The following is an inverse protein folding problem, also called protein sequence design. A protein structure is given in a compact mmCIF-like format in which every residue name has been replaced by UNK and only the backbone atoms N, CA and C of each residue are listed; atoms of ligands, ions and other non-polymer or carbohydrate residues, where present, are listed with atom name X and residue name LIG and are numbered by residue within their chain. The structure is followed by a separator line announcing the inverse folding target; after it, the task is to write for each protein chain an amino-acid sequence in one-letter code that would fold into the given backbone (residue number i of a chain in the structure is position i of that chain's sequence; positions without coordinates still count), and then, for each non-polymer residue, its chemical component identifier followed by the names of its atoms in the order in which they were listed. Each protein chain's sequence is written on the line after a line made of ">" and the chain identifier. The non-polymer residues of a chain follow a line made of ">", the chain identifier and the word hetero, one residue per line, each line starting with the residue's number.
data_IF_877475013967
#
_entry.id   IF_877475013967
#
_cell.length_a   1.000
_cell.length_b   1.000
_cell.length_c   1.000
_cell.angle_alpha   90.00
_cell.angle_beta   90.00
_cell.angle_gamma   90.00
#
_symmetry.space_group_name_H-M   'P 1'
#
loop_
_entity.id
_entity.type
_entity.pdbx_description
1 polymer ?
#
# COMPACT_ATOMS: atom_id res chain seq x y z
N UNK A 1 29.17 -55.15 -40.18
CA UNK A 1 30.22 -55.14 -39.05
C UNK A 1 30.59 -54.34 -37.65
N UNK A 2 29.96 -54.16 -36.45
CA UNK A 2 30.93 -54.72 -35.62
C UNK A 2 32.38 -53.89 -35.65
N UNK A 3 32.73 -53.65 -34.52
CA UNK A 3 32.26 -53.52 -33.21
C UNK A 3 33.24 -52.37 -32.55
N UNK A 4 32.38 -51.38 -31.69
CA UNK A 4 33.30 -51.57 -29.77
C UNK A 4 34.42 -51.11 -29.51
N UNK A 5 34.33 -50.04 -28.98
CA UNK A 5 34.41 -50.27 -27.41
C UNK A 5 35.92 -49.84 -26.89
N UNK A 6 36.69 -49.15 -25.47
CA UNK A 6 36.19 -48.87 -25.08
C UNK A 6 37.27 -48.49 -23.76
N UNK A 7 37.68 -47.45 -23.48
CA UNK A 7 38.39 -47.20 -22.13
C UNK A 7 38.65 -45.55 -21.59
N UNK A 8 37.81 -44.64 -21.15
CA UNK A 8 37.55 -44.76 -19.42
C UNK A 8 38.61 -44.22 -18.75
N UNK A 9 39.43 -43.32 -18.77
CA UNK A 9 38.74 -42.58 -17.34
C UNK A 9 39.23 -41.72 -17.00
N UNK A 10 39.02 -40.20 -15.69
CA UNK A 10 37.99 -39.84 -15.17
C UNK A 10 39.00 -38.03 -14.68
N UNK A 11 37.81 -37.49 -14.72
CA UNK A 11 37.40 -36.10 -13.48
C UNK A 11 37.21 -35.31 -13.71
N UNK A 12 35.43 -34.72 -13.71
CA UNK A 12 34.96 -34.07 -12.90
C UNK A 12 35.66 -32.67 -12.79
N UNK A 13 34.43 -32.05 -14.02
CA UNK A 13 33.77 -30.69 -13.20
C UNK A 13 32.53 -30.74 -13.14
N UNK A 14 31.75 -30.24 -12.42
CA UNK A 14 30.02 -30.23 -12.40
C UNK A 14 29.50 -28.86 -12.58
N UNK A 15 28.88 -29.37 -13.85
CA UNK A 15 28.29 -28.05 -14.70
C UNK A 15 26.40 -28.59 -14.53
N UNK A 16 26.35 -28.31 -13.42
CA UNK A 16 24.40 -28.98 -13.03
C UNK A 16 24.01 -27.37 -12.83
N UNK A 17 22.98 -27.59 -13.99
CA UNK A 17 21.70 -27.11 -13.65
C UNK A 17 21.01 -25.69 -12.86
N UNK A 18 21.89 -25.06 -13.70
CA UNK A 18 20.93 -23.30 -13.33
C UNK A 18 19.36 -23.34 -14.30
N UNK A 19 19.51 -24.14 -15.25
CA UNK A 19 18.02 -23.26 -16.09
C UNK A 19 17.07 -24.13 -14.93
N UNK A 20 17.07 -24.99 -14.19
CA UNK A 20 15.75 -26.10 -13.77
C UNK A 20 15.13 -25.03 -12.33
N UNK A 21 16.38 -24.22 -11.67
CA UNK A 21 16.07 -23.35 -10.01
C UNK A 21 15.26 -21.86 -11.05
N UNK A 22 15.27 -21.68 -12.54
CA UNK A 22 14.26 -20.51 -13.01
C UNK A 22 12.55 -20.99 -13.25
N UNK A 23 12.44 -22.36 -13.19
CA UNK A 23 11.27 -22.82 -14.08
C UNK A 23 10.87 -23.70 -12.59
N UNK A 24 11.25 -23.82 -11.75
CA UNK A 24 10.16 -24.35 -10.45
C UNK A 24 9.97 -23.34 -10.21
N UNK A 25 10.69 -21.58 -9.71
CA UNK A 25 9.56 -20.44 -9.01
C UNK A 25 8.74 -19.98 -9.34
N UNK A 26 8.48 -20.37 -11.09
CA UNK A 26 7.52 -20.09 -11.44
C UNK A 26 6.15 -20.63 -11.71
N UNK A 27 6.46 -22.10 -11.31
CA UNK A 27 5.45 -23.04 -11.34
C UNK A 27 5.05 -23.37 -9.85
N UNK A 28 5.85 -22.51 -8.95
CA UNK A 28 5.66 -22.85 -7.81
C UNK A 28 4.60 -21.62 -7.47
N UNK A 29 4.90 -20.40 -8.01
CA UNK A 29 3.84 -19.53 -7.64
C UNK A 29 2.53 -19.17 -8.35
N UNK A 30 2.52 -19.79 -9.29
CA UNK A 30 1.18 -20.35 -10.32
C UNK A 30 0.64 -21.79 -9.41
N UNK A 31 1.07 -22.27 -9.04
CA UNK A 31 0.27 -23.00 -7.98
C UNK A 31 -0.44 -22.63 -6.60
N UNK A 32 0.54 -21.77 -5.66
CA UNK A 32 0.12 -20.93 -4.56
C UNK A 32 -1.40 -19.93 -4.83
N UNK A 33 -1.08 -18.78 -6.56
CA UNK A 33 -2.23 -18.63 -6.70
C UNK A 33 -3.33 -19.27 -7.40
N UNK A 34 -3.15 -20.66 -7.46
CA UNK A 34 -4.55 -21.59 -8.22
C UNK A 34 -4.59 -22.39 -6.90
N UNK A 35 -4.92 -22.71 -5.76
CA UNK A 35 -5.10 -22.66 -4.42
C UNK A 35 -5.90 -21.95 -3.98
N UNK A 36 -5.70 -20.85 -3.77
CA UNK A 36 -6.83 -19.64 -3.71
C UNK A 36 -7.84 -19.78 -4.51
N UNK A 37 -8.05 -20.37 -5.57
CA UNK A 37 -9.04 -19.91 -6.42
C UNK A 37 -10.02 -21.45 -6.06
N UNK A 38 -9.66 -22.14 -5.68
CA UNK A 38 -10.95 -23.64 -5.42
C UNK A 38 -11.30 -23.58 -3.64
N UNK A 39 -11.65 -22.44 -3.42
CA UNK A 39 -12.35 -23.01 -1.65
C UNK A 39 -14.26 -22.63 -2.14
N UNK A 40 -14.68 -23.35 -3.24
CA UNK A 40 -15.78 -23.93 -2.44
C UNK A 40 -16.85 -22.54 -2.47
N UNK A 41 -17.53 -22.51 -4.19
CA UNK A 41 -18.84 -22.16 -4.27
C UNK A 41 -19.44 -23.53 -3.89
N UNK A 42 -19.93 -23.33 -2.26
CA UNK A 42 -21.04 -23.74 -1.85
C UNK A 42 -22.04 -22.63 -1.33
N UNK A 43 -23.45 -22.71 -2.01
CA UNK A 43 -24.62 -21.78 -1.14
C UNK A 43 -24.51 -22.64 0.37
N UNK A 44 -24.01 -21.53 1.50
CA UNK A 44 -24.42 -22.03 3.08
C UNK A 44 -25.65 -21.45 3.19
N UNK A 45 -26.79 -22.23 2.87
CA UNK A 45 -28.23 -22.16 3.01
C UNK A 45 -28.73 -22.85 4.25
N UNK A 46 -27.96 -21.71 5.48
CA UNK A 46 -28.85 -22.96 6.87
C UNK A 46 -28.25 -21.65 7.75
N UNK A 47 -28.11 -20.93 7.88
CA UNK A 47 -29.08 -19.63 9.12
C UNK A 47 -30.67 -19.44 8.79
N UNK A 48 -31.37 -19.51 9.52
CA UNK A 48 -32.71 -19.15 9.13
C UNK A 48 -32.88 -17.41 9.58
N UNK A 49 -33.20 -16.91 8.57
CA UNK A 49 -33.64 -15.45 8.32
C UNK A 49 -34.65 -15.55 9.79
N UNK A 50 -34.25 -14.59 10.48
CA UNK A 50 -35.25 -14.19 11.64
C UNK A 50 -36.73 -13.75 10.42
N UNK A 51 -37.64 -14.65 10.66
CA UNK A 51 -39.08 -14.26 10.58
C UNK A 51 -39.22 -12.53 10.76
N UNK A 52 -38.76 -11.58 10.78
CA UNK A 52 -39.23 -10.11 10.57
C UNK A 52 -39.32 -9.79 9.58
N UNK A 53 -40.69 -9.66 8.50
CA UNK A 53 -40.53 -9.31 7.65
C UNK A 53 -40.14 -7.77 7.60
N UNK A 54 -38.99 -7.73 6.95
CA UNK A 54 -37.99 -6.56 6.98
C UNK A 54 -38.49 -5.81 6.04
N UNK A 55 -39.74 -5.22 6.10
CA UNK A 55 -40.65 -4.02 5.03
C UNK A 55 -39.51 -3.89 3.56
N UNK A 56 -39.58 -4.19 2.67
CA UNK A 56 -38.80 -3.62 0.86
C UNK A 56 -39.66 -2.35 0.87
N UNK A 57 -40.01 -1.67 1.87
CA UNK A 57 -40.60 0.35 1.40
C UNK A 57 -39.08 0.67 0.31
N UNK A 58 -39.67 1.83 -0.38
CA UNK A 58 -38.54 1.95 -1.17
C UNK A 58 -37.00 2.55 -0.27
N UNK A 59 -36.15 2.29 -0.50
CA UNK A 59 -34.98 1.80 0.08
C UNK A 59 -34.05 3.24 -0.61
N UNK A 60 -34.83 4.50 -0.08
CA UNK A 60 -34.16 5.50 -0.72
C UNK A 60 -32.91 5.34 0.56
N UNK A 61 -32.83 5.26 2.03
CA UNK A 61 -31.55 5.35 2.79
C UNK A 61 -30.61 4.97 2.45
N UNK A 62 -30.78 3.36 2.10
CA UNK A 62 -29.98 2.57 1.21
C UNK A 62 -29.32 2.66 -0.18
N UNK A 63 -30.06 3.60 -1.05
CA UNK A 63 -29.70 3.88 -1.92
C UNK A 63 -28.72 4.81 -1.88
N UNK A 64 -28.97 5.87 -1.26
CA UNK A 64 -28.38 7.19 -0.75
C UNK A 64 -26.96 6.89 -0.72
N UNK A 65 -26.82 6.23 0.55
CA UNK A 65 -25.92 5.68 1.10
C UNK A 65 -24.94 4.64 0.00
N UNK A 66 -25.41 3.88 -0.87
CA UNK A 66 -24.44 3.49 -1.72
C UNK A 66 -24.08 4.24 -2.87
N UNK A 67 -24.93 5.27 -3.33
CA UNK A 67 -24.60 5.91 -4.34
C UNK A 67 -23.22 6.71 -3.34
N UNK A 68 -22.94 7.71 -2.17
CA UNK A 68 -21.76 8.16 -1.69
C UNK A 68 -20.84 7.14 -1.29
N UNK A 69 -20.92 6.13 -1.13
CA UNK A 69 -19.82 5.32 -0.98
C UNK A 69 -19.21 5.27 -2.23
N UNK A 70 -19.72 4.79 -3.13
CA UNK A 70 -19.11 4.65 -4.58
C UNK A 70 -18.25 5.99 -5.17
N UNK A 71 -18.84 7.10 -4.83
CA UNK A 71 -18.31 8.11 -5.19
C UNK A 71 -16.80 8.58 -4.13
N UNK A 72 -17.52 8.31 -2.99
CA UNK A 72 -15.98 8.71 -2.32
C UNK A 72 -14.95 7.37 -2.49
N UNK A 73 -15.58 6.23 -3.31
CA UNK A 73 -14.07 5.34 -3.34
C UNK A 73 -13.65 5.83 -4.83
N UNK A 74 -14.53 6.51 -5.94
CA UNK A 74 -14.19 7.16 -6.70
C UNK A 74 -12.60 8.49 -6.45
N UNK A 75 -13.64 9.51 -5.46
CA UNK A 75 -12.69 10.63 -5.00
C UNK A 75 -11.29 9.96 -4.49
N UNK A 76 -11.56 9.09 -3.81
CA UNK A 76 -9.96 8.53 -2.60
C UNK A 76 -9.32 8.22 -3.93
N UNK A 77 -9.78 7.02 -5.06
CA UNK A 77 -9.00 6.84 -6.12
C UNK A 77 -7.93 7.71 -7.31
N UNK A 78 -8.73 8.81 -7.69
CA UNK A 78 -8.10 10.29 -8.08
C UNK A 78 -6.95 10.86 -7.26
N UNK A 79 -6.73 10.29 -5.98
CA UNK A 79 -5.73 11.03 -5.17
C UNK A 79 -4.31 9.96 -5.57
N UNK A 80 -3.13 11.14 -5.60
CA UNK A 80 -1.68 9.99 -6.15
C UNK A 80 -1.40 9.19 -5.19
N UNK A 81 -1.70 9.22 -3.82
CA UNK A 81 -1.25 8.54 -2.48
C UNK A 81 -1.97 7.33 -1.96
N UNK A 82 -3.35 7.13 -2.75
CA UNK A 82 -4.15 6.55 -1.87
C UNK A 82 -4.52 5.68 -3.15
N UNK A 83 -5.51 4.56 -3.28
CA UNK A 83 -6.16 4.14 -4.27
C UNK A 83 -6.85 3.27 -3.77
N UNK A 84 -8.51 2.55 -3.99
CA UNK A 84 -8.93 1.91 -3.85
C UNK A 84 -9.12 0.83 -5.30
N UNK A 85 -8.98 -1.02 -5.15
CA UNK A 85 -8.61 -1.64 -6.67
C UNK A 85 -9.81 -1.13 -7.43
N UNK A 86 -9.46 -1.14 -8.75
CA UNK A 86 -10.09 -0.62 -9.47
C UNK A 86 -11.33 -1.84 -9.46
N UNK A 87 -11.09 -3.13 -9.55
CA UNK A 87 -12.47 -3.97 -9.74
C UNK A 87 -13.33 -4.44 -8.20
N UNK A 88 -13.00 -3.71 -7.13
CA UNK A 88 -13.65 -2.85 -6.30
C UNK A 88 -14.50 -1.52 -7.04
N UNK A 89 -14.37 -1.26 -7.22
CA UNK A 89 -14.78 0.53 -7.40
C UNK A 89 -16.16 -0.30 -8.34
N UNK A 90 -15.62 -1.18 -9.33
CA UNK A 90 -16.69 -2.06 -10.54
C UNK A 90 -17.33 -2.82 -9.95
N UNK A 91 -16.61 -3.81 -8.77
CA UNK A 91 -18.21 -4.59 -8.56
C UNK A 91 -18.76 -4.09 -7.78
N UNK A 92 -18.89 -2.75 -7.31
CA UNK A 92 -19.72 -2.01 -6.21
C UNK A 92 -20.85 -0.94 -6.88
N UNK A 93 -20.05 -0.60 -8.31
CA UNK A 93 -20.79 0.53 -9.52
C UNK A 93 -21.82 -0.32 -9.98
N UNK A 94 -21.45 -2.05 -10.22
CA UNK A 94 -22.48 -2.83 -10.86
C UNK A 94 -23.67 -3.00 -9.83
N UNK A 95 -23.41 -2.92 -8.42
CA UNK A 95 -24.20 -3.70 -7.53
C UNK A 95 -25.05 -2.37 -7.22
N UNK A 96 -24.43 -0.88 -7.95
CA UNK A 96 -25.12 0.38 -7.75
C UNK A 96 -26.11 0.51 -9.13
N UNK A 97 -25.50 -0.29 -10.07
CA UNK A 97 -26.67 -0.28 -11.65
C UNK A 97 -27.56 -1.26 -11.37
N UNK A 98 -27.34 -2.16 -10.58
CA UNK A 98 -28.28 -3.19 -10.56
C UNK A 98 -29.67 -2.77 -9.89
N UNK A 99 -29.26 -2.45 -8.65
CA UNK A 99 -30.35 -1.62 -7.59
C UNK A 99 -30.88 -0.45 -8.20
N UNK A 100 -30.27 0.15 -9.21
CA UNK A 100 -30.99 1.32 -9.65
C UNK A 100 -31.87 0.85 -10.84
N UNK A 101 -31.83 -0.45 -11.50
CA UNK A 101 -32.27 -0.74 -12.35
C UNK A 101 -33.74 -1.51 -11.76
N UNK A 102 -33.81 -2.23 -10.71
CA UNK A 102 -34.65 -2.94 -10.02
C UNK A 102 -35.57 -1.78 -9.54
N UNK A 103 -34.83 -0.53 -8.92
CA UNK A 103 -35.35 0.26 -8.35
C UNK A 103 -36.78 0.76 -9.23
N UNK A 104 -35.99 1.15 -10.19
CA UNK A 104 -37.13 1.66 -11.81
C UNK A 104 -38.17 0.71 -12.03
N UNK A 105 -37.86 -0.23 -12.11
CA UNK A 105 -39.17 -1.48 -12.21
C UNK A 105 -39.51 -1.57 -11.05
N UNK A 106 -39.49 -1.12 -9.57
CA UNK A 106 -39.98 -1.43 -8.56
C UNK A 106 -40.42 -2.50 -7.79
N UNK A 107 -38.71 -3.18 -8.15
CA UNK A 107 -38.46 -4.60 -7.67
C UNK A 107 -37.55 -3.32 -6.23
N UNK A 108 -38.18 -3.23 -5.47
CA UNK A 108 -37.87 -2.82 -4.17
C UNK A 108 -36.83 -3.81 -3.14
N UNK A 109 -36.84 -5.11 -3.42
CA UNK A 109 -36.77 -6.28 -2.18
C UNK A 109 -35.03 -5.88 -3.02
N UNK A 110 -34.90 -6.20 -4.78
CA UNK A 110 -34.14 -6.59 -4.95
C UNK A 110 -32.89 -5.53 -5.13
N UNK A 111 -33.66 -4.46 -5.22
CA UNK A 111 -33.20 -2.97 -5.31
C UNK A 111 -32.04 -2.88 -3.79
N UNK A 112 -32.96 -2.80 -2.63
CA UNK A 112 -32.57 -2.78 -1.69
C UNK A 112 -30.97 -3.62 -1.13
N UNK A 113 -31.16 -5.21 -1.59
CA UNK A 113 -30.43 -6.12 -1.44
C UNK A 113 -28.62 -5.64 -2.49
N UNK A 114 -29.49 -5.50 -3.55
CA UNK A 114 -28.09 -4.61 -4.09
C UNK A 114 -27.22 -3.81 -4.03
N UNK A 115 -27.88 -2.46 -3.65
CA UNK A 115 -27.81 -1.47 -2.84
C UNK A 115 -26.68 -1.48 -1.66
N UNK A 116 -27.15 -3.05 -0.25
CA UNK A 116 -26.84 -3.74 0.63
C UNK A 116 -25.07 -4.00 0.29
N UNK A 117 -25.11 -4.92 -1.06
CA UNK A 117 -24.22 -5.53 -1.36
C UNK A 117 -23.10 -4.40 -1.70
N UNK A 118 -23.43 -3.53 -2.32
CA UNK A 118 -22.44 -2.44 -2.74
C UNK A 118 -21.82 -1.48 -1.28
N UNK A 119 -22.97 -1.38 -0.57
CA UNK A 119 -22.43 -0.57 0.96
C UNK A 119 -21.16 -1.39 1.53
N UNK A 120 -21.58 -2.93 1.70
CA UNK A 120 -20.76 -3.85 2.24
C UNK A 120 -19.99 -4.09 1.78
N UNK A 121 -19.43 -3.83 0.37
CA UNK A 121 -17.80 -3.92 -0.40
C UNK A 121 -17.47 -2.33 -0.51
N UNK A 122 -18.10 -1.38 -0.79
CA UNK A 122 -17.47 -0.19 -0.46
C UNK A 122 -16.84 0.43 0.81
N UNK A 123 -17.68 -0.26 2.01
CA UNK A 123 -16.95 0.40 2.99
C UNK A 123 -15.54 -0.18 3.83
N UNK A 124 -15.71 -1.45 3.77
CA UNK A 124 -13.95 -2.03 4.13
C UNK A 124 -13.11 -1.17 3.23
N UNK A 125 -12.99 -0.80 1.96
CA UNK A 125 -12.17 -0.47 0.69
C UNK A 125 -12.08 0.61 1.55
N UNK A 126 -13.17 1.78 1.26
CA UNK A 126 -12.52 2.95 2.12
C UNK A 126 -11.77 3.42 3.23
N UNK A 127 -12.33 2.24 4.30
CA UNK A 127 -11.81 2.43 5.43
C UNK A 127 -10.05 2.48 5.64
N UNK A 128 -9.64 0.81 4.43
CA UNK A 128 -8.70 0.76 4.08
C UNK A 128 -7.56 1.99 3.81
N UNK A 129 -8.29 2.29 1.93
CA UNK A 129 -7.89 3.67 2.00
C UNK A 129 -7.98 4.56 2.69
N UNK A 130 -8.58 5.58 3.88
CA UNK A 130 -8.68 6.37 4.11
C UNK A 130 -7.56 6.28 5.27
N UNK A 131 -7.56 4.85 5.87
CA UNK A 131 -6.66 4.76 7.17
C UNK A 131 -5.22 4.73 6.65
N UNK A 132 -4.73 3.95 5.45
CA UNK A 132 -3.56 4.19 4.48
C UNK A 132 -3.21 5.55 4.07
N UNK A 133 -4.25 6.14 3.20
CA UNK A 133 -4.03 7.65 3.17
C UNK A 133 -3.60 8.12 4.41
N UNK A 134 -3.78 8.22 5.52
CA UNK A 134 -3.41 8.64 6.90
C UNK A 134 -2.42 9.04 7.31
N UNK A 135 -1.95 7.55 7.11
CA UNK A 135 -0.77 7.20 7.68
C UNK A 135 0.56 7.72 6.77
N UNK A 136 0.16 7.50 5.39
CA UNK A 136 0.88 8.06 4.36
C UNK A 136 1.69 9.67 4.40
N UNK A 137 0.43 10.27 4.33
CA UNK A 137 0.33 11.67 4.78
C UNK A 137 1.16 12.45 6.19
N UNK A 138 0.79 11.36 6.88
CA UNK A 138 1.78 11.59 8.22
C UNK A 138 3.14 11.22 8.55
N UNK A 139 3.64 10.31 7.50
CA UNK A 139 5.15 9.83 7.87
C UNK A 139 5.64 10.85 6.70
N UNK A 140 5.14 11.22 5.74
CA UNK A 140 5.61 12.50 4.87
C UNK A 140 5.75 13.54 5.64
N UNK A 141 4.51 14.10 6.82
CA UNK A 141 5.39 15.29 7.31
C UNK A 141 6.48 15.08 8.45
N UNK A 142 5.99 13.52 9.04
CA UNK A 142 7.44 13.23 10.06
C UNK A 142 8.72 12.97 9.33
N UNK A 143 8.87 12.48 7.98
CA UNK A 143 10.27 12.79 7.33
C UNK A 143 10.71 13.99 7.17
N UNK A 144 9.90 15.30 6.34
CA UNK A 144 10.41 16.76 6.64
C UNK A 144 10.62 16.99 8.13
N UNK A 145 10.02 16.97 8.73
CA UNK A 145 10.20 17.48 10.33
C UNK A 145 11.38 16.97 10.67
N UNK A 146 11.73 15.68 10.44
CA UNK A 146 13.28 14.76 10.63
C UNK A 146 14.09 15.41 10.17
N UNK A 147 13.95 15.60 8.82
CA UNK A 147 14.98 16.12 7.90
C UNK A 147 15.11 17.97 8.05
N UNK A 148 14.04 19.03 8.62
CA UNK A 148 14.66 20.05 9.00
C UNK A 148 15.67 19.73 10.46
N UNK A 149 15.40 18.92 11.02
CA UNK A 149 16.10 18.74 12.32
C UNK A 149 17.45 18.49 12.36
N UNK A 150 17.53 17.59 11.35
CA UNK A 150 18.91 17.53 11.40
C UNK A 150 19.94 18.18 10.29
N UNK A 151 19.17 19.22 10.05
CA UNK A 151 19.95 20.44 9.52
C UNK A 151 21.05 21.42 10.26
N UNK A 152 20.78 20.82 11.38
CA UNK A 152 21.81 21.97 12.93
C UNK A 152 21.00 23.42 12.87
N UNK A 153 19.84 23.88 12.00
CA UNK A 153 19.56 24.75 12.32
C UNK A 153 17.78 24.93 11.81
N UNK A 154 17.08 23.87 12.58
CA UNK A 154 15.61 23.90 12.62
C UNK A 154 14.49 24.91 12.49
N UNK A 155 13.79 25.18 11.87
CA UNK A 155 12.70 26.04 11.74
C UNK A 155 11.91 26.39 13.18
N UNK A 156 11.57 27.19 13.67
CA UNK A 156 10.92 27.71 14.56
C UNK A 156 9.68 26.81 15.02
N UNK A 157 8.84 26.60 13.74
CA UNK A 157 7.65 25.67 14.23
C UNK A 157 7.79 24.01 13.39
N UNK A 158 9.03 23.46 13.56
CA UNK A 158 9.41 22.27 13.92
C UNK A 158 9.13 21.41 15.16
N UNK A 159 8.99 22.12 16.01
CA UNK A 159 8.83 21.49 17.10
C UNK A 159 7.21 21.20 17.34
N UNK A 160 6.58 22.53 17.09
CA UNK A 160 4.90 22.43 17.00
C UNK A 160 4.32 21.13 16.04
N UNK A 161 4.91 21.17 14.87
CA UNK A 161 4.58 20.22 14.23
C UNK A 161 4.62 18.95 14.17
N UNK A 162 5.81 18.54 15.10
CA UNK A 162 6.30 17.73 15.30
C UNK A 162 5.27 16.91 16.55
N UNK A 163 4.76 17.54 17.01
CA UNK A 163 3.70 17.45 18.01
C UNK A 163 2.62 16.98 17.49
N UNK A 164 2.07 18.07 16.63
CA UNK A 164 0.64 17.86 15.71
C UNK A 164 1.02 16.31 15.01
N UNK A 165 1.69 15.61 14.57
CA UNK A 165 2.29 14.93 13.97
C UNK A 165 1.78 13.24 14.96
N UNK A 166 2.73 13.72 16.03
CA UNK A 166 2.52 12.32 17.03
C UNK A 166 1.02 11.91 17.79
N UNK A 167 0.34 13.58 17.76
CA UNK A 167 -0.51 13.86 18.29
C UNK A 167 -1.79 12.86 17.52
N UNK A 168 -1.55 13.27 16.01
CA UNK A 168 -2.57 12.63 14.96
C UNK A 168 -2.08 11.07 14.49
N UNK A 169 -1.13 11.05 14.70
CA UNK A 169 -0.72 9.61 14.78
C UNK A 169 -1.27 8.54 15.33
N UNK A 170 -1.32 8.78 16.98
CA UNK A 170 -2.39 8.43 18.13
C UNK A 170 -3.79 8.31 17.78
N UNK A 171 -4.06 9.21 17.62
CA UNK A 171 -5.83 9.53 16.70
C UNK A 171 -5.88 8.58 15.75
N UNK A 172 -5.34 8.50 14.49
CA UNK A 172 -5.49 7.31 13.56
C UNK A 172 -5.48 5.91 14.17
N UNK A 173 -4.42 5.73 14.90
CA UNK A 173 -4.44 4.41 15.50
C UNK A 173 -5.41 4.17 16.07
N UNK A 174 -6.07 4.74 16.64
CA UNK A 174 -7.51 4.47 17.58
C UNK A 174 -8.55 4.83 16.90
N UNK A 175 -8.81 5.10 15.45
CA UNK A 175 -9.72 5.35 14.68
C UNK A 175 -10.48 4.07 14.37
N UNK A 176 -11.98 3.76 14.41
CA UNK A 176 -12.01 2.12 13.99
C UNK A 176 -13.20 2.76 13.27
N UNK A 177 -14.04 3.79 12.93
CA UNK A 177 -15.21 3.73 12.34
C UNK A 177 -15.06 4.48 11.24
N UNK A 178 -15.47 4.26 9.84
CA UNK A 178 -15.64 4.90 8.83
C UNK A 178 -15.73 6.50 8.86
N UNK A 179 -16.52 7.08 9.52
CA UNK A 179 -16.04 8.71 9.36
C UNK A 179 -14.80 9.21 10.07
N UNK A 180 -14.66 8.15 11.61
CA UNK A 180 -13.40 9.01 11.91
C UNK A 180 -12.24 9.09 11.05
N UNK A 181 -11.84 7.28 10.45
CA UNK A 181 -10.74 7.23 9.59
C UNK A 181 -10.88 8.47 8.47
N UNK A 182 -12.33 9.27 7.69
CA UNK A 182 -12.42 10.81 6.75
C UNK A 182 -11.70 11.11 7.27
N UNK A 183 -12.13 11.39 8.83
CA UNK A 183 -11.64 12.49 9.44
C UNK A 183 -10.81 12.62 9.81
N UNK A 184 -9.80 11.34 9.66
CA UNK A 184 -8.32 12.03 10.11
C UNK A 184 -7.84 11.79 8.57
N UNK A 185 -7.63 11.04 7.58
CA UNK A 185 -7.35 11.37 6.29
C UNK A 185 -7.40 12.83 5.81
N UNK A 186 -8.49 13.62 6.28
CA UNK A 186 -8.34 14.97 5.87
C UNK A 186 -7.53 15.58 6.96
N UNK A 187 -7.55 15.45 7.96
CA UNK A 187 -6.71 16.53 9.26
C UNK A 187 -5.03 15.73 8.40
N UNK A 188 -5.20 14.44 8.04
CA UNK A 188 -3.82 13.85 8.16
C UNK A 188 -2.56 14.86 6.88
N UNK A 189 -3.92 14.69 5.93
CA UNK A 189 -3.57 15.61 4.24
C UNK A 189 -3.47 17.37 4.72
N UNK A 190 -4.11 17.48 5.16
CA UNK A 190 -3.97 19.71 5.57
C UNK A 190 -2.99 19.53 6.54
N UNK A 191 -2.44 18.59 7.25
CA UNK A 191 -0.96 18.92 8.02
C UNK A 191 -0.21 18.48 7.27
N UNK A 192 -0.05 17.77 6.88
CA UNK A 192 1.16 17.73 5.00
C UNK A 192 1.28 18.86 4.48
N UNK A 193 0.33 19.48 3.90
CA UNK A 193 -0.05 20.97 3.80
C UNK A 193 0.84 21.50 4.76
N UNK A 194 -0.04 21.79 5.40
CA UNK A 194 0.84 23.12 6.78
C UNK A 194 2.41 22.78 6.78
N UNK A 195 2.59 21.24 6.62
CA UNK A 195 4.12 21.26 6.82
C UNK A 195 4.90 21.40 5.57
N UNK A 196 4.44 21.80 4.73
CA UNK A 196 5.15 22.03 3.29
C UNK A 196 5.02 23.40 3.36
N UNK A 197 4.26 24.02 3.46
CA UNK A 197 4.46 25.62 3.60
C UNK A 197 4.82 26.20 4.47
N UNK A 198 5.11 25.45 6.10
CA UNK A 198 5.72 25.98 7.05
C UNK A 198 7.54 25.59 7.08
N UNK A 199 7.18 24.62 6.88
CA UNK A 199 8.66 24.27 6.72
C UNK A 199 10.06 24.65 5.43
N UNK A 200 11.05 25.42 5.38
CA UNK A 200 11.73 25.78 4.24
C UNK A 200 11.88 24.44 3.20
N UNK A 201 11.60 25.00 2.15
CA UNK A 201 11.73 23.32 0.90
C UNK A 201 12.86 23.01 0.81
N UNK A 202 14.05 23.26 1.61
CA UNK A 202 15.53 22.38 1.69
C UNK A 202 15.29 21.29 0.63
N UNK A 203 16.76 21.07 -0.03
CA UNK A 203 17.22 19.74 -0.58
C UNK A 203 16.69 18.70 0.04
N UNK A 204 17.16 18.31 1.10
CA UNK A 204 16.82 17.15 2.36
C UNK A 204 14.86 17.29 2.00
N UNK A 205 14.47 18.32 2.79
CA UNK A 205 13.17 17.99 2.52
C UNK A 205 12.43 17.87 1.39
N UNK A 206 12.68 18.19 -0.03
CA UNK A 206 12.35 17.48 -1.03
C UNK A 206 12.49 16.08 -1.56
N UNK A 207 13.80 15.86 -1.23
CA UNK A 207 14.34 14.13 -1.38
C UNK A 207 13.07 13.41 0.12
N UNK A 208 12.64 13.99 0.98
CA UNK A 208 12.06 13.12 1.85
C UNK A 208 10.83 12.89 1.31
N UNK A 209 10.07 13.94 0.62
CA UNK A 209 8.56 14.28 0.04
C UNK A 209 9.10 13.01 -1.23
N UNK A 210 9.87 13.20 -2.14
CA UNK A 210 9.77 12.26 -3.07
C UNK A 210 9.29 10.66 -2.75
N UNK A 211 10.33 10.30 -1.78
CA UNK A 211 10.15 9.03 -1.20
C UNK A 211 9.25 8.24 -0.83
N UNK A 212 7.91 9.88 -0.65
CA UNK A 212 6.61 9.28 0.11
C UNK A 212 5.80 9.09 -1.40
N UNK A 213 6.11 9.74 -2.30
CA UNK A 213 4.92 9.83 -3.51
C UNK A 213 4.92 8.78 -4.34
N UNK A 214 6.41 7.83 -4.00
CA UNK A 214 6.14 6.50 -5.05
C UNK A 214 6.20 5.48 -4.02
N UNK A 215 5.30 5.14 -4.07
CA UNK A 215 4.67 3.28 -3.77
C UNK A 215 6.10 1.96 -3.80
N UNK A 216 6.88 2.64 -5.16
CA UNK A 216 7.96 1.67 -5.22
C UNK A 216 9.14 1.89 -5.26
N UNK A 217 9.52 2.66 -3.69
CA UNK A 217 10.87 3.74 -3.38
C UNK A 217 11.88 3.10 -2.28
N UNK A 218 10.75 2.23 -0.99
CA UNK A 218 11.79 1.85 -0.20
C UNK A 218 13.05 0.84 -0.74
N UNK A 219 12.55 0.23 -2.16
CA UNK A 219 13.63 -0.57 -2.01
C UNK A 219 14.75 0.18 -2.91
N UNK A 220 14.53 1.52 -3.48
CA UNK A 220 15.83 2.24 -3.88
C UNK A 220 16.68 3.18 -2.53
N UNK A 221 15.35 3.70 -1.77
CA UNK A 221 16.50 4.21 -0.20
C UNK A 221 17.11 3.20 0.28
N UNK A 222 16.75 1.99 0.21
CA UNK A 222 17.82 0.64 0.76
C UNK A 222 18.74 0.74 0.03
N UNK A 223 18.72 0.46 -1.12
CA UNK A 223 19.64 0.79 -2.10
C UNK A 223 20.95 1.96 -1.90
N UNK A 224 20.33 3.09 -2.24
CA UNK A 224 21.13 4.49 -1.99
C UNK A 224 21.80 4.28 -0.36
N UNK A 225 20.97 3.92 0.12
CA UNK A 225 21.88 3.86 1.91
C UNK A 225 22.45 2.64 1.88
N UNK A 226 22.30 1.63 1.26
CA UNK A 226 23.87 0.23 1.43
C UNK A 226 25.06 1.20 0.34
N UNK A 227 24.57 1.93 -0.71
CA UNK A 227 25.54 2.09 -1.19
C UNK A 227 26.68 3.59 -0.97
N UNK A 228 26.11 4.05 -0.06
CA UNK A 228 26.49 5.29 0.91
C UNK A 228 27.44 4.73 1.79
N UNK A 229 26.57 3.47 2.49
CA UNK A 229 27.61 2.96 3.23
C UNK A 229 29.05 1.81 2.77
N UNK A 230 28.93 1.48 1.55
CA UNK A 230 29.45 0.90 0.78
C UNK A 230 30.78 1.99 0.33
N UNK A 231 30.36 2.88 -0.30
CA UNK A 231 31.20 4.21 -0.75
C UNK A 231 32.48 4.50 0.53
N UNK A 232 31.36 4.87 1.32
CA UNK A 232 32.23 5.08 3.14
C UNK A 232 33.13 4.50 3.32
N UNK A 233 33.10 2.98 3.23
CA UNK A 233 33.91 1.60 3.94
C UNK A 233 34.97 1.53 2.74
N UNK A 234 34.72 1.51 1.28
CA UNK A 234 35.64 1.72 0.54
C UNK A 234 36.96 3.27 0.61
N UNK A 235 35.98 4.22 1.07
CA UNK A 235 36.86 5.19 0.93
C UNK A 235 37.81 5.15 2.50
N UNK A 236 36.98 4.62 3.70
CA UNK A 236 38.19 4.33 4.56
C UNK A 236 39.48 3.64 4.59
N UNK A 237 39.28 2.54 3.75
CA UNK A 237 40.33 1.38 3.14
C UNK A 237 41.17 1.85 2.46
N UNK A 238 40.97 2.40 1.55
CA UNK A 238 42.02 3.22 0.71
C UNK A 238 42.78 4.23 1.29
N UNK A 239 41.90 4.92 2.66
CA UNK A 239 42.47 5.66 3.75
C UNK A 239 44.06 4.90 4.67
N UNK A 240 43.09 3.71 4.68
CA UNK A 240 44.54 3.24 5.86
C UNK A 240 45.27 2.40 4.98
N UNK A 241 45.45 1.95 3.50
CA UNK A 241 46.57 1.10 2.57
C UNK A 241 47.35 3.11 2.53
N UNK A 242 47.02 3.87 2.38
CA UNK A 242 47.81 5.26 2.15
C UNK A 242 48.66 5.73 2.82
N UNK A 243 48.49 4.77 4.59
CA UNK A 243 49.11 5.30 5.88
C UNK A 243 50.44 4.50 5.77
N UNK A 244 50.51 3.22 5.59
CA UNK A 244 51.53 1.61 5.85
C UNK A 244 52.02 1.99 5.15
N UNK A 245 52.16 2.94 4.01
CA UNK A 245 53.31 3.06 2.78
C UNK A 245 54.30 4.52 3.43
N UNK A 246 53.99 5.02 3.69
CA UNK A 246 54.95 6.14 4.11
C UNK A 246 55.77 6.15 5.22
N UNK A 247 56.09 5.27 5.47
CA UNK A 247 57.47 4.70 6.93
C UNK A 247 58.30 3.62 5.84
N UNK A 248 58.65 3.64 5.37
CA UNK A 248 59.93 2.49 4.50
C UNK A 248 60.23 3.45 3.25
N UNK A 249 60.90 4.36 3.40
CA UNK A 249 62.31 5.07 3.03
C UNK A 249 63.33 5.88 3.93
N UNK A 250 63.60 5.52 4.45
CA UNK A 250 64.98 5.84 4.85
C UNK A 250 66.54 5.26 5.05
#
# INVERSE_FOLDING_TARGET
>A
MSGRESAVALLRRTGTDDDNHARSRVAAYTACLLLVSLAVFAPAAAGMPSEGDESCDAPVSVRETAHERLNSMRQVDDDALVGVPEETIDAAARQVSDGDTSYDLGEYCSARDAYRAAVEQATPALREAYRTGAARSLNASRRMVEAERADGNPAPETGALAVKIDQQSRELANASSLAALETRYERATALQRETRQRLPTRPAGLVAEALTEQPVVTAVAAVATLLAAVFARLLWATRTDSSTTAHLTR
#
